data_IF_876655220872
#
_entry.id   IF_876655220872
#
_cell.length_a   1.000
_cell.length_b   1.000
_cell.length_c   1.000
_cell.angle_alpha   90.00
_cell.angle_beta   90.00
_cell.angle_gamma   90.00
#
_symmetry.space_group_name_H-M   'P 1'
#
loop_
_entity.id
_entity.type
_entity.pdbx_description
1 polymer ?
#
# COMPACT_ATOMS: atom_id res chain seq x y z
N UNK A 1 -53.78 -31.36 -59.72
CA UNK A 1 -54.25 -30.33 -59.82
C UNK A 1 -55.21 -30.27 -58.47
N UNK A 2 -55.26 -29.41 -57.81
CA UNK A 2 -55.38 -28.59 -56.32
C UNK A 2 -54.32 -28.89 -55.20
N UNK A 3 -53.34 -27.90 -54.97
CA UNK A 3 -53.69 -26.85 -54.31
C UNK A 3 -53.71 -26.73 -52.82
N UNK A 4 -52.38 -26.69 -52.10
CA UNK A 4 -52.55 -26.52 -50.72
C UNK A 4 -51.38 -25.39 -50.01
N UNK A 5 -51.73 -23.86 -49.72
CA UNK A 5 -51.38 -23.38 -48.91
C UNK A 5 -49.80 -22.57 -49.02
N UNK A 6 -49.52 -21.73 -49.78
CA UNK A 6 -48.47 -20.88 -48.66
C UNK A 6 -48.72 -20.57 -47.68
N UNK A 7 -48.36 -21.22 -46.29
CA UNK A 7 -47.76 -19.93 -45.44
C UNK A 7 -46.67 -19.46 -45.25
N UNK A 8 -46.06 -18.00 -45.86
CA UNK A 8 -44.80 -17.56 -45.33
C UNK A 8 -44.94 -17.50 -44.20
N UNK A 9 -43.85 -17.98 -43.40
CA UNK A 9 -43.27 -18.01 -42.12
C UNK A 9 -42.14 -16.62 -42.11
N UNK A 10 -42.56 -15.71 -41.60
CA UNK A 10 -42.08 -14.49 -41.90
C UNK A 10 -41.30 -14.74 -40.60
N UNK A 11 -39.77 -14.78 -41.43
CA UNK A 11 -38.40 -14.99 -40.53
C UNK A 11 -37.59 -13.55 -40.18
N UNK A 12 -38.59 -13.05 -39.72
CA UNK A 12 -37.86 -11.48 -38.87
C UNK A 12 -36.88 -12.67 -38.05
N UNK A 13 -35.54 -12.50 -38.86
CA UNK A 13 -34.34 -12.73 -37.66
C UNK A 13 -33.85 -11.30 -37.12
N UNK A 14 -34.43 -11.01 -35.81
CA UNK A 14 -34.28 -10.53 -34.87
C UNK A 14 -32.48 -10.94 -34.70
N UNK A 15 -31.40 -10.05 -35.50
CA UNK A 15 -30.03 -9.99 -35.56
C UNK A 15 -29.84 -10.32 -34.28
N UNK A 16 -29.82 -10.94 -32.83
CA UNK A 16 -29.90 -10.64 -31.74
C UNK A 16 -28.11 -11.39 -31.56
N UNK A 17 -26.97 -11.09 -32.38
CA UNK A 17 -25.76 -11.09 -32.27
C UNK A 17 -25.04 -9.96 -31.17
N UNK A 18 -24.99 -10.39 -30.45
CA UNK A 18 -24.01 -9.56 -29.65
C UNK A 18 -23.02 -9.61 -29.95
N UNK A 19 -22.08 -7.69 -30.24
CA UNK A 19 -20.87 -7.87 -30.50
C UNK A 19 -20.02 -7.85 -29.96
N UNK A 20 -18.71 -8.55 -30.05
CA UNK A 20 -17.59 -8.83 -29.82
C UNK A 20 -17.06 -7.25 -28.93
N UNK A 21 -16.59 -7.97 -27.66
CA UNK A 21 -15.55 -6.99 -27.29
C UNK A 21 -14.39 -6.70 -27.99
N UNK A 22 -13.67 -8.03 -28.36
CA UNK A 22 -12.67 -8.02 -28.96
C UNK A 22 -10.97 -7.51 -27.96
N UNK A 23 -11.47 -7.70 -26.99
CA UNK A 23 -10.37 -7.44 -25.50
C UNK A 23 -9.26 -8.53 -25.48
N UNK A 24 -8.05 -7.95 -25.04
CA UNK A 24 -6.74 -8.68 -25.25
C UNK A 24 -6.39 -10.13 -24.31
N UNK A 25 -6.15 -10.85 -24.09
CA UNK A 25 -6.13 -12.17 -23.23
C UNK A 25 -5.37 -11.00 -22.32
N UNK A 26 -5.75 -11.60 -20.77
CA UNK A 26 -5.11 -11.28 -19.67
C UNK A 26 -3.09 -11.35 -19.90
N UNK A 27 -2.23 -10.36 -18.97
CA UNK A 27 -1.29 -10.53 -19.17
C UNK A 27 -0.73 -12.24 -18.31
N UNK A 28 -1.38 -12.38 -17.42
CA UNK A 28 -1.10 -13.43 -15.92
C UNK A 28 -1.41 -14.63 -16.58
N UNK A 29 -2.81 -14.46 -17.07
CA UNK A 29 -3.27 -16.13 -17.72
C UNK A 29 -3.91 -16.95 -16.33
N UNK A 30 -3.47 -18.17 -16.06
CA UNK A 30 -3.52 -18.77 -14.63
C UNK A 30 -2.57 -18.77 -13.98
N UNK A 31 -1.02 -18.11 -14.13
CA UNK A 31 0.10 -18.13 -13.56
C UNK A 31 -0.02 -18.32 -11.80
N UNK A 32 -1.47 -17.66 -11.42
CA UNK A 32 -1.28 -17.27 -9.94
C UNK A 32 -2.34 -18.44 -9.52
N UNK A 33 -3.27 -19.23 -10.35
CA UNK A 33 -4.16 -20.05 -10.46
C UNK A 33 -3.53 -20.99 -9.37
N UNK A 34 -2.50 -21.72 -9.24
CA UNK A 34 -1.57 -22.52 -8.53
C UNK A 34 -0.80 -21.88 -7.58
N UNK A 35 -0.58 -21.85 -6.28
CA UNK A 35 0.25 -21.55 -5.46
C UNK A 35 0.87 -22.38 -4.53
N UNK A 36 1.93 -23.07 -4.42
CA UNK A 36 2.39 -23.83 -3.28
C UNK A 36 3.32 -23.47 -2.89
N UNK A 37 2.80 -23.26 -0.95
CA UNK A 37 3.19 -22.17 -0.19
C UNK A 37 4.65 -22.87 0.64
N UNK A 38 5.82 -21.91 0.13
CA UNK A 38 7.42 -22.84 0.89
C UNK A 38 7.16 -22.41 2.38
N UNK A 39 6.28 -23.37 3.19
CA UNK A 39 6.26 -23.52 4.54
C UNK A 39 7.39 -23.01 5.71
N UNK A 40 8.57 -23.62 4.76
CA UNK A 40 9.80 -24.46 5.84
C UNK A 40 10.31 -22.65 5.70
N UNK A 41 10.39 -22.14 4.39
CA UNK A 41 11.34 -20.83 4.17
C UNK A 41 10.84 -19.89 4.54
N UNK A 42 9.38 -20.20 4.68
CA UNK A 42 8.41 -18.76 5.68
C UNK A 42 8.66 -18.90 6.82
N UNK A 43 8.64 -19.67 7.56
CA UNK A 43 9.01 -19.91 8.97
C UNK A 43 10.43 -19.51 9.40
N UNK A 44 11.50 -19.51 8.39
CA UNK A 44 12.82 -19.31 8.63
C UNK A 44 13.24 -17.84 8.41
N UNK A 45 12.39 -16.97 7.22
CA UNK A 45 12.31 -15.66 7.53
C UNK A 45 11.12 -15.00 8.37
N UNK A 46 10.06 -15.43 8.86
CA UNK A 46 9.31 -14.95 9.75
C UNK A 46 9.91 -14.93 11.37
N UNK A 47 10.97 -15.85 11.47
CA UNK A 47 12.02 -15.89 12.87
C UNK A 47 12.64 -14.88 12.66
N UNK A 48 13.71 -14.75 11.44
CA UNK A 48 14.36 -13.33 10.94
C UNK A 48 13.81 -11.82 11.47
N UNK A 49 12.38 -11.69 10.86
CA UNK A 49 11.82 -10.78 10.44
C UNK A 49 11.12 -10.18 12.33
N UNK A 50 10.97 -11.35 13.05
CA UNK A 50 11.04 -10.99 14.80
C UNK A 50 12.42 -10.51 14.92
N UNK A 51 13.49 -10.99 14.87
CA UNK A 51 14.76 -10.47 15.13
C UNK A 51 14.74 -9.28 14.92
N UNK A 52 15.16 -8.84 13.69
CA UNK A 52 14.74 -7.40 12.81
C UNK A 52 14.01 -6.35 13.44
N UNK A 53 12.88 -6.79 14.05
CA UNK A 53 11.97 -6.44 14.21
C UNK A 53 12.58 -5.55 15.67
N UNK A 54 13.25 -6.10 16.46
CA UNK A 54 13.42 -5.53 18.00
C UNK A 54 14.44 -4.36 17.48
N UNK A 55 15.56 -5.06 16.75
CA UNK A 55 16.63 -3.86 16.13
C UNK A 55 15.88 -2.66 15.23
N UNK A 56 15.33 -3.00 14.86
CA UNK A 56 14.50 -1.98 13.96
C UNK A 56 14.34 -0.92 15.39
N UNK A 57 13.41 -1.73 15.98
CA UNK A 57 12.50 -0.62 17.27
C UNK A 57 13.42 0.28 18.68
N UNK A 58 14.60 -1.16 18.90
CA UNK A 58 16.02 0.03 19.21
C UNK A 58 16.32 1.29 18.43
N UNK A 59 16.61 0.68 17.34
CA UNK A 59 16.65 2.11 16.35
C UNK A 59 15.86 3.77 16.16
N UNK A 60 14.90 3.26 16.87
CA UNK A 60 13.77 4.21 16.38
C UNK A 60 13.58 4.82 17.45
N UNK A 61 14.33 4.00 19.09
CA UNK A 61 13.94 4.79 20.32
C UNK A 61 15.28 5.57 20.14
N UNK A 62 16.50 4.88 19.92
CA UNK A 62 17.92 5.55 19.60
C UNK A 62 17.38 6.87 18.74
N UNK A 63 16.70 6.74 17.81
CA UNK A 63 16.64 8.00 17.05
C UNK A 63 16.37 9.50 18.01
N UNK A 64 15.16 8.88 18.79
CA UNK A 64 14.60 10.11 19.63
C UNK A 64 15.54 11.00 19.75
N UNK A 65 17.08 10.92 19.79
CA UNK A 65 17.33 12.29 20.12
C UNK A 65 17.95 13.33 19.58
N UNK A 66 17.48 13.19 18.48
CA UNK A 66 17.29 14.16 16.89
C UNK A 66 15.74 14.10 16.59
N UNK A 67 14.79 15.24 17.15
CA UNK A 67 13.64 15.02 16.21
C UNK A 67 13.42 15.22 14.63
N UNK A 68 14.48 15.55 13.70
CA UNK A 68 14.62 15.79 12.85
C UNK A 68 14.93 14.53 12.29
N UNK A 69 16.00 13.60 12.87
CA UNK A 69 16.55 12.23 12.52
C UNK A 69 15.21 11.40 12.63
N UNK A 70 14.85 11.74 13.81
CA UNK A 70 13.26 10.56 14.01
C UNK A 70 12.48 10.77 13.35
N UNK A 71 12.37 11.40 12.77
CA UNK A 71 11.07 11.74 11.69
C UNK A 71 11.47 11.55 10.30
N UNK A 72 13.04 11.51 9.89
CA UNK A 72 13.46 10.82 8.87
C UNK A 72 13.21 9.62 8.78
N UNK A 73 13.80 8.73 10.09
CA UNK A 73 13.85 7.50 10.24
C UNK A 73 12.40 6.78 10.44
N UNK A 74 11.06 7.35 10.71
CA UNK A 74 10.26 7.47 10.39
C UNK A 74 9.50 7.37 9.04
N UNK A 75 10.01 8.72 8.35
CA UNK A 75 9.79 8.42 7.05
C UNK A 75 10.12 7.23 5.85
N UNK A 76 11.08 6.56 6.87
CA UNK A 76 12.04 5.72 6.29
C UNK A 76 11.21 4.28 6.15
N UNK A 77 10.65 3.98 7.30
CA UNK A 77 9.84 3.17 8.10
C UNK A 77 8.84 3.05 7.17
N UNK A 78 7.83 4.16 6.77
CA UNK A 78 6.48 4.49 5.89
C UNK A 78 7.07 4.23 4.30
N UNK A 79 8.12 4.70 4.42
CA UNK A 79 8.52 4.35 2.68
C UNK A 79 9.16 2.89 2.12
N UNK A 80 9.60 2.16 3.55
CA UNK A 80 9.60 0.88 2.85
C UNK A 80 8.22 -0.06 3.35
N UNK A 81 7.08 0.21 4.10
CA UNK A 81 6.05 -0.45 4.17
C UNK A 81 5.85 -1.02 5.21
N UNK A 82 6.83 -1.05 5.99
CA UNK A 82 7.05 -1.04 7.66
C UNK A 82 6.59 -0.83 8.49
N UNK A 83 6.30 0.46 8.73
CA UNK A 83 5.43 1.28 9.71
C UNK A 83 4.52 0.64 10.86
N UNK A 84 3.66 -0.14 10.69
CA UNK A 84 2.47 -1.01 10.61
C UNK A 84 3.26 -1.56 11.82
N UNK A 85 4.73 -2.43 11.85
CA UNK A 85 4.84 -2.90 12.99
C UNK A 85 5.32 -2.13 14.33
N UNK A 86 5.45 -0.54 13.99
CA UNK A 86 6.26 0.21 15.03
C UNK A 86 4.57 1.03 15.28
N UNK A 87 3.44 0.89 14.98
CA UNK A 87 2.39 2.53 15.26
C UNK A 87 2.55 2.86 16.86
N UNK A 88 2.35 1.85 17.29
CA UNK A 88 2.69 2.71 18.59
C UNK A 88 3.25 3.34 19.02
N UNK A 89 5.07 2.96 19.07
CA UNK A 89 5.77 3.49 19.10
C UNK A 89 6.22 5.27 18.13
N UNK A 90 5.59 5.21 17.22
CA UNK A 90 5.45 6.31 15.87
C UNK A 90 4.95 7.24 16.30
N UNK A 91 3.58 6.42 16.46
CA UNK A 91 2.25 7.59 17.31
C UNK A 91 2.96 8.67 18.55
N UNK A 92 3.57 7.55 19.49
CA UNK A 92 3.91 8.43 20.49
C UNK A 92 5.38 9.41 20.57
N UNK A 93 6.02 9.04 19.27
CA UNK A 93 6.96 10.25 18.88
C UNK A 93 6.72 10.99 18.27
N UNK A 94 5.51 11.08 17.18
CA UNK A 94 4.90 12.22 16.31
C UNK A 94 4.08 13.20 17.39
N UNK A 95 3.61 12.56 18.30
CA UNK A 95 2.47 13.50 19.94
C UNK A 95 4.01 14.45 20.54
N UNK A 96 5.41 13.62 21.44
CA UNK A 96 5.89 14.05 21.28
C UNK A 96 6.68 15.76 20.61
N UNK A 97 7.13 14.66 19.14
CA UNK A 97 7.26 16.30 18.32
C UNK A 97 6.24 17.37 18.29
N UNK A 98 5.12 16.92 17.91
CA UNK A 98 3.75 17.71 17.49
C UNK A 98 3.99 18.73 18.83
N UNK A 99 4.33 17.98 20.05
CA UNK A 99 4.26 19.20 21.24
C UNK A 99 5.13 19.97 21.39
N UNK A 100 6.58 20.01 20.94
CA UNK A 100 7.77 21.09 20.43
C UNK A 100 7.98 21.27 19.40
N UNK A 101 6.74 21.06 18.72
CA UNK A 101 6.88 21.69 16.95
C UNK A 101 7.87 23.25 16.59
N UNK A 102 6.70 24.40 17.54
CA UNK A 102 7.61 25.50 17.63
C UNK A 102 8.85 25.90 17.48
N UNK A 103 9.54 24.82 18.79
CA UNK A 103 10.86 25.06 19.38
C UNK A 103 11.93 24.55 18.12
N UNK A 104 10.88 23.51 17.71
CA UNK A 104 12.12 22.65 16.69
C UNK A 104 12.24 23.50 15.25
N UNK A 105 11.15 23.55 15.18
CA UNK A 105 11.08 24.82 13.97
C UNK A 105 11.74 26.40 13.94
N UNK A 106 12.02 26.80 15.09
CA UNK A 106 12.59 28.24 15.67
C UNK A 106 14.39 27.64 15.73
N UNK A 107 14.62 25.93 16.37
CA UNK A 107 15.80 26.00 16.33
C UNK A 107 16.32 25.33 14.32
N UNK A 108 15.84 25.15 13.61
CA UNK A 108 16.08 25.28 12.56
C UNK A 108 15.88 26.13 11.36
N UNK A 109 15.18 27.55 12.09
CA UNK A 109 15.06 28.52 11.47
C UNK A 109 13.65 28.50 10.22
N UNK A 110 13.36 27.68 10.45
CA UNK A 110 12.03 27.21 9.73
C UNK A 110 12.58 26.66 8.26
N UNK A 111 13.43 26.14 8.43
CA UNK A 111 13.69 25.30 6.80
C UNK A 111 13.44 24.41 6.17
N UNK A 112 13.11 24.84 4.94
CA UNK A 112 11.92 24.16 4.06
C UNK A 112 11.99 22.67 4.27
N UNK A 113 13.50 22.07 4.14
CA UNK A 113 13.78 20.63 4.89
C UNK A 113 12.78 19.79 5.59
N UNK A 114 12.94 20.29 6.41
CA UNK A 114 12.37 19.98 8.06
C UNK A 114 11.50 19.95 7.96
N UNK A 115 10.36 21.33 7.59
CA UNK A 115 9.29 21.81 7.23
C UNK A 115 8.37 20.74 6.48
N UNK A 116 9.11 20.35 5.21
CA UNK A 116 8.48 19.87 4.47
C UNK A 116 8.31 18.06 4.49
N UNK A 117 9.56 17.94 5.21
CA UNK A 117 9.70 16.22 5.76
C UNK A 117 8.42 16.06 7.07
N UNK A 118 8.24 17.12 8.21
CA UNK A 118 7.40 17.07 8.74
C UNK A 118 5.75 17.09 8.47
N UNK A 119 5.80 17.93 7.56
CA UNK A 119 4.48 17.92 7.02
C UNK A 119 3.94 16.78 6.24
N UNK A 120 4.91 15.95 5.48
CA UNK A 120 4.81 14.44 4.75
C UNK A 120 4.44 13.78 5.96
N UNK A 121 5.51 13.63 6.87
CA UNK A 121 5.31 12.53 7.98
C UNK A 121 3.72 12.84 8.12
N UNK A 122 3.29 13.54 8.88
CA UNK A 122 2.18 13.65 9.62
C UNK A 122 1.10 13.18 8.81
N UNK A 123 1.07 13.90 7.67
CA UNK A 123 -0.57 13.38 6.57
C UNK A 123 -0.46 12.22 6.27
N UNK A 124 0.87 11.28 6.16
CA UNK A 124 1.28 9.98 5.65
C UNK A 124 0.63 9.14 6.75
N UNK A 125 1.04 9.19 8.16
CA UNK A 125 0.39 8.49 9.28
C UNK A 125 -0.71 8.78 9.71
N UNK A 126 -1.70 9.39 9.29
CA UNK A 126 -2.66 9.84 9.72
C UNK A 126 -3.81 8.55 8.79
N UNK A 127 -3.01 7.79 7.29
CA UNK A 127 -4.10 7.21 6.41
C UNK A 127 -3.52 5.64 6.91
N UNK A 128 -2.99 4.80 7.41
CA UNK A 128 -2.68 3.76 8.14
C UNK A 128 -3.40 3.68 9.07
#
# INVERSE_FOLDING_TARGET
MEIGADLAANTNQQNNSRRSGNFPPTLWGCSFASFSFPQTEFESYSRQVEELKENVKDMLIKSKEDPVQNIEFINLLCRLGVSYHFYNEIENNLREIFDDLPNLLEKHDYDLYTLSLLFRVFISVVCM
#
